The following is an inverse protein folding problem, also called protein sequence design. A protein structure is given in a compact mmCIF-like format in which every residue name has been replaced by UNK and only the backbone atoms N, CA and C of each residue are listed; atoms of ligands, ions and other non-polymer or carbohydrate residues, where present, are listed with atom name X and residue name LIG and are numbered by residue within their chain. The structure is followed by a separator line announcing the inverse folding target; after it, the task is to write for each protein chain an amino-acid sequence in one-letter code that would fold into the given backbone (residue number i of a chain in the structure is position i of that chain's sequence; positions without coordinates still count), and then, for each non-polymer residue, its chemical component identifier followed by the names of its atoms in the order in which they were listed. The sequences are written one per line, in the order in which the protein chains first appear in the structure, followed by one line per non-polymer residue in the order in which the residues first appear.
data_IF_316792177625
#
_entry.id   IF_316792177625
#
_cell.length_a   1.000
_cell.length_b   1.000
_cell.length_c   1.000
_cell.angle_alpha   90.00
_cell.angle_beta   90.00
_cell.angle_gamma   90.00
#
_symmetry.space_group_name_H-M   'P 1'
#
loop_
_entity.id
_entity.type
_entity.pdbx_description
1 polymer ?
#
# COMPACT_ATOMS: atom_id res chain seq x y z
N UNK A 1 -4.01 17.97 31.48
CA UNK A 1 -2.72 18.22 30.44
C UNK A 1 -3.56 17.20 29.67
N UNK A 2 -3.65 18.26 27.82
CA UNK A 2 -4.54 17.36 26.75
C UNK A 2 -3.14 16.61 26.50
N UNK A 3 -2.92 15.22 25.73
CA UNK A 3 -1.36 14.93 25.30
C UNK A 3 -2.29 14.27 23.72
N UNK A 4 -1.63 15.79 22.57
CA UNK A 4 -2.20 15.48 21.21
C UNK A 4 -1.14 13.68 20.82
N UNK A 5 -1.19 13.05 20.68
CA UNK A 5 -0.45 11.95 19.69
C UNK A 5 -0.46 13.07 18.65
N UNK A 6 0.05 12.74 17.73
CA UNK A 6 0.06 13.17 16.35
C UNK A 6 0.68 11.97 15.60
N UNK A 7 -0.17 11.08 14.93
CA UNK A 7 -0.02 10.07 14.23
C UNK A 7 0.15 10.72 13.02
N UNK A 8 1.90 10.54 12.46
CA UNK A 8 2.01 11.04 11.04
C UNK A 8 1.40 10.72 9.95
N UNK A 9 0.44 10.57 9.29
CA UNK A 9 0.03 10.01 8.29
C UNK A 9 0.83 10.38 6.85
N UNK A 10 1.65 9.74 6.51
CA UNK A 10 2.73 10.50 5.28
C UNK A 10 1.49 10.12 3.94
N UNK A 11 0.51 11.09 3.71
CA UNK A 11 -0.26 11.11 2.71
C UNK A 11 0.44 11.88 1.59
N UNK A 12 0.82 11.73 0.62
CA UNK A 12 1.24 11.86 -0.74
C UNK A 12 0.39 12.23 -0.83
N UNK A 13 0.08 13.75 -0.95
CA UNK A 13 -0.83 14.74 -1.80
C UNK A 13 -0.43 15.80 -2.84
N UNK A 14 -0.43 14.12 -3.74
CA UNK A 14 -0.02 15.03 -5.51
C UNK A 14 -1.70 16.52 -5.13
N UNK A 15 -0.57 17.65 -4.97
CA UNK A 15 -1.66 18.84 -5.33
C UNK A 15 -1.51 19.19 -6.99
N UNK A 16 -2.63 18.46 -7.61
CA UNK A 16 -2.71 19.24 -9.32
C UNK A 16 -2.99 20.57 -8.73
N UNK A 17 -2.17 21.54 -9.55
CA UNK A 17 -2.75 23.16 -9.69
C UNK A 17 -1.21 23.56 -10.94
N UNK A 18 -1.28 23.42 -12.36
CA UNK A 18 -0.94 24.39 -13.10
C UNK A 18 -2.04 23.99 -14.73
N UNK A 19 -2.82 25.24 -14.70
CA UNK A 19 -3.60 25.53 -15.64
C UNK A 19 -3.80 26.89 -15.63
N UNK A 20 -2.55 27.24 -16.55
CA UNK A 20 -2.69 28.76 -16.43
C UNK A 20 -3.53 28.94 -18.57
N UNK A 21 -4.20 29.90 -18.29
CA UNK A 21 -5.10 30.13 -19.08
C UNK A 21 -4.23 31.09 -19.80
N UNK A 22 -4.08 30.77 -21.34
CA UNK A 22 -3.30 31.24 -21.83
C UNK A 22 -4.58 31.69 -23.23
N UNK A 23 -4.50 33.07 -23.36
CA UNK A 23 -5.75 33.60 -23.97
C UNK A 23 -4.89 33.34 -25.70
N UNK A 24 -5.43 32.60 -26.60
CA UNK A 24 -4.83 32.47 -27.59
C UNK A 24 -5.14 34.14 -28.86
N UNK A 25 -3.84 34.78 -29.28
CA UNK A 25 -4.37 35.49 -30.31
C UNK A 25 -5.22 35.25 -31.33
N UNK A 26 -6.09 36.40 -31.85
CA UNK A 26 -6.57 35.98 -33.31
C UNK A 26 -6.09 35.97 -34.09
N UNK A 27 -5.97 34.63 -34.73
CA UNK A 27 -5.53 33.76 -36.00
C UNK A 27 -5.27 34.65 -37.40
N UNK A 28 -4.42 35.18 -38.15
CA UNK A 28 -4.76 36.04 -39.22
C UNK A 28 -4.56 34.62 -40.22
N UNK A 29 -5.46 34.03 -40.58
CA UNK A 29 -5.32 33.14 -41.95
C UNK A 29 -5.29 33.52 -43.00
N UNK A 30 -3.81 33.92 -43.20
CA UNK A 30 -3.39 34.02 -45.16
C UNK A 30 -3.27 32.94 -45.43
N UNK A 31 -4.19 32.91 -46.48
CA UNK A 31 -4.20 31.79 -47.84
C UNK A 31 -3.11 31.51 -47.92
N UNK A 32 -2.04 29.88 -47.36
CA UNK A 32 -1.28 29.41 -48.29
C UNK A 32 -1.70 28.99 -49.40
N UNK A 33 -0.78 28.80 -49.97
CA UNK A 33 -1.22 27.63 -51.23
C UNK A 33 -0.35 26.51 -50.89
N UNK A 34 -0.85 24.84 -51.48
CA UNK A 34 -0.04 24.00 -51.04
C UNK A 34 0.69 24.03 -51.52
N UNK A 35 2.23 23.58 -50.82
CA UNK A 35 3.31 22.93 -51.12
C UNK A 35 3.37 21.69 -52.22
N UNK A 36 3.76 22.31 -53.26
CA UNK A 36 4.19 21.11 -54.54
C UNK A 36 5.16 19.76 -53.66
N UNK A 37 4.77 18.62 -53.78
CA UNK A 37 5.78 17.77 -53.38
C UNK A 37 6.75 17.12 -54.13
N UNK A 38 7.94 17.71 -54.34
CA UNK A 38 8.97 16.92 -55.30
C UNK A 38 9.13 15.82 -54.80
N UNK A 39 9.42 14.72 -55.57
CA UNK A 39 10.28 13.49 -54.97
C UNK A 39 11.53 13.40 -55.77
N UNK A 40 12.45 13.42 -54.47
CA UNK A 40 13.82 13.18 -55.26
C UNK A 40 14.24 12.32 -54.63
N UNK A 41 14.33 11.05 -55.22
CA UNK A 41 14.94 9.70 -55.27
C UNK A 41 16.60 10.02 -55.07
N UNK A 42 16.97 9.86 -53.91
CA UNK A 42 18.64 9.81 -53.96
C UNK A 42 19.11 8.35 -53.41
N UNK A 43 20.25 8.11 -54.91
CA UNK A 43 20.58 6.77 -54.94
C UNK A 43 21.83 7.00 -54.39
N UNK A 44 21.35 7.13 -53.14
CA UNK A 44 23.12 6.33 -52.11
C UNK A 44 23.36 5.06 -51.81
N UNK A 45 24.85 4.63 -52.56
CA UNK A 45 25.27 3.72 -51.63
C UNK A 45 26.02 3.90 -50.29
N UNK A 46 25.26 3.47 -49.30
CA UNK A 46 26.52 3.39 -48.15
C UNK A 46 25.83 2.54 -46.52
N UNK A 47 26.96 1.81 -46.54
CA UNK A 47 26.72 0.48 -45.57
C UNK A 47 25.68 0.30 -44.78
N UNK A 48 24.87 -0.59 -44.70
CA UNK A 48 24.11 -1.05 -43.85
C UNK A 48 24.91 -1.46 -42.40
N UNK A 49 24.57 -0.89 -41.40
CA UNK A 49 24.26 -1.18 -40.32
C UNK A 49 23.20 -2.43 -39.92
N UNK A 50 23.82 -3.70 -40.38
CA UNK A 50 21.93 -4.34 -39.64
C UNK A 50 22.02 -4.10 -38.14
N UNK A 51 21.33 -3.07 -37.87
CA UNK A 51 20.55 -2.77 -36.85
C UNK A 51 19.71 -3.83 -36.55
N UNK A 52 19.77 -4.92 -35.30
CA UNK A 52 18.87 -5.82 -34.89
C UNK A 52 17.53 -5.50 -35.15
N UNK A 53 16.87 -5.63 -35.86
CA UNK A 53 15.26 -5.14 -35.92
C UNK A 53 14.66 -6.64 -35.14
N UNK A 54 14.96 -6.25 -34.32
CA UNK A 54 13.60 -6.72 -33.15
C UNK A 54 12.63 -7.23 -33.51
N UNK A 55 12.17 -8.59 -34.15
CA UNK A 55 11.06 -8.95 -35.05
C UNK A 55 9.85 -8.74 -33.79
N UNK A 56 8.72 -8.08 -34.56
CA UNK A 56 7.41 -7.59 -33.87
C UNK A 56 7.20 -8.78 -32.23
N UNK A 57 7.05 -9.81 -32.49
CA UNK A 57 7.55 -10.77 -31.47
C UNK A 57 8.00 -11.07 -30.10
N UNK A 58 9.63 -10.26 -30.92
CA UNK A 58 10.58 -10.06 -29.59
C UNK A 58 10.47 -9.21 -28.61
N UNK A 59 9.19 -8.03 -29.57
CA UNK A 59 8.84 -6.76 -28.84
C UNK A 59 7.74 -7.26 -27.69
N UNK A 60 7.10 -8.58 -27.95
CA UNK A 60 5.75 -8.61 -26.61
C UNK A 60 6.08 -9.14 -25.19
N UNK A 61 5.25 -9.09 -24.88
CA UNK A 61 5.15 -9.40 -23.28
C UNK A 61 4.35 -10.41 -22.89
N UNK A 62 5.25 -11.15 -21.94
CA UNK A 62 3.47 -12.22 -21.74
C UNK A 62 2.77 -11.95 -20.43
N UNK A 63 1.89 -11.80 -20.84
CA UNK A 63 0.61 -10.88 -19.71
C UNK A 63 0.87 -12.44 -18.37
N UNK A 64 1.22 -12.99 -18.54
CA UNK A 64 0.91 -14.01 -17.00
C UNK A 64 2.37 -14.44 -16.77
N UNK A 65 3.21 -13.98 -17.06
CA UNK A 65 4.53 -13.87 -17.16
C UNK A 65 4.15 -12.37 -16.04
N UNK A 66 3.93 -10.91 -16.48
CA UNK A 66 3.81 -9.91 -16.38
C UNK A 66 2.70 -10.00 -14.84
N UNK A 67 2.12 -10.75 -14.81
CA UNK A 67 1.14 -11.15 -13.40
C UNK A 67 1.53 -11.83 -12.46
N UNK A 68 2.26 -12.93 -12.90
CA UNK A 68 3.11 -13.40 -12.20
C UNK A 68 4.37 -12.86 -10.99
N UNK A 69 5.02 -12.10 -12.01
CA UNK A 69 6.29 -11.27 -11.29
C UNK A 69 5.45 -10.22 -10.48
N UNK A 70 4.37 -9.85 -10.42
CA UNK A 70 3.76 -8.78 -9.86
C UNK A 70 2.85 -9.43 -8.57
N UNK A 71 2.65 -10.59 -8.86
CA UNK A 71 1.71 -11.48 -7.85
C UNK A 71 2.83 -11.77 -6.47
N UNK A 72 4.07 -12.25 -6.82
CA UNK A 72 5.22 -12.74 -6.43
C UNK A 72 5.99 -11.10 -5.61
N UNK A 73 6.24 -10.11 -6.21
CA UNK A 73 6.72 -8.72 -5.68
C UNK A 73 5.68 -7.70 -6.36
N UNK A 74 4.90 -6.79 -5.57
CA UNK A 74 4.15 -5.58 -6.58
C UNK A 74 4.58 -5.13 -6.66
N UNK A 75 4.62 -4.49 -8.27
CA UNK A 75 5.11 -3.37 -9.45
C UNK A 75 6.27 -4.22 -10.04
N UNK A 76 6.61 -5.48 -10.32
CA UNK A 76 7.70 -5.63 -10.81
C UNK A 76 7.20 -6.08 -12.43
N UNK A 77 5.74 -6.51 -12.27
CA UNK A 77 4.91 -7.02 -13.86
C UNK A 77 4.95 -5.55 -14.47
N UNK A 78 4.45 -4.73 -14.14
CA UNK A 78 4.28 -3.35 -14.21
C UNK A 78 5.77 -2.79 -14.82
N UNK A 79 6.86 -2.72 -14.02
CA UNK A 79 8.44 -2.69 -14.63
C UNK A 79 8.39 -3.45 -16.11
N UNK A 80 7.96 -4.75 -15.56
CA UNK A 80 8.43 -5.39 -17.15
C UNK A 80 7.71 -4.99 -18.45
N UNK A 81 6.75 -4.47 -18.12
CA UNK A 81 6.18 -3.81 -19.29
C UNK A 81 6.13 -2.48 -19.41
N UNK A 82 7.12 -1.53 -18.57
CA UNK A 82 7.68 -0.17 -19.02
C UNK A 82 6.83 0.57 -18.51
N UNK A 83 5.53 0.27 -17.33
CA UNK A 83 4.97 1.32 -16.69
C UNK A 83 5.52 1.92 -15.40
N UNK A 84 6.44 2.50 -15.10
CA UNK A 84 6.89 2.63 -14.37
C UNK A 84 6.63 3.58 -12.64
N UNK A 85 5.73 4.30 -13.47
CA UNK A 85 4.79 4.92 -12.03
C UNK A 85 4.18 4.22 -11.95
N UNK A 86 3.37 3.04 -12.06
CA UNK A 86 2.56 2.20 -11.68
C UNK A 86 3.66 1.24 -10.88
N UNK A 87 4.49 0.45 -11.47
CA UNK A 87 5.91 0.23 -10.65
C UNK A 87 5.68 0.88 -9.38
N UNK A 88 6.02 1.91 -9.19
CA UNK A 88 6.51 2.58 -7.91
C UNK A 88 5.87 3.17 -7.18
N UNK A 89 3.86 2.81 -7.74
CA UNK A 89 2.98 3.07 -6.59
C UNK A 89 2.91 1.69 -5.81
N UNK A 90 3.35 0.41 -6.83
CA UNK A 90 3.25 -0.89 -5.91
C UNK A 90 4.21 -1.18 -5.30
N UNK A 91 5.13 -0.44 -5.45
CA UNK A 91 6.38 -0.83 -4.58
C UNK A 91 6.17 -0.22 -2.99
N UNK A 92 5.48 1.15 -3.18
CA UNK A 92 5.76 2.09 -2.13
C UNK A 92 4.56 1.63 -1.43
N UNK A 93 3.34 1.18 -2.15
CA UNK A 93 2.65 0.75 -0.93
C UNK A 93 2.71 -0.80 -0.33
N UNK A 94 3.68 -1.41 -1.10
CA UNK A 94 4.14 -2.66 -0.81
C UNK A 94 4.95 -2.76 0.56
N UNK A 95 6.33 -1.63 0.80
CA UNK A 95 6.95 -1.61 1.55
C UNK A 95 6.52 -0.83 2.89
N UNK A 96 5.19 0.46 2.36
CA UNK A 96 4.04 0.58 3.33
C UNK A 96 3.76 -0.09 4.28
N UNK A 97 2.84 -1.50 3.72
CA UNK A 97 2.02 -2.20 4.01
C UNK A 97 2.80 -3.43 5.10
N UNK A 98 4.31 -3.78 4.89
CA UNK A 98 5.06 -4.35 5.64
C UNK A 98 5.27 -3.56 6.84
N UNK A 99 6.17 -2.12 6.40
CA UNK A 99 6.59 -1.32 7.93
C UNK A 99 4.85 -1.18 8.69
N UNK A 100 3.77 -0.63 8.54
CA UNK A 100 2.99 -1.29 8.99
C UNK A 100 2.44 -2.19 9.85
N UNK A 101 2.59 -3.34 9.36
CA UNK A 101 2.72 -5.29 9.67
C UNK A 101 3.73 -5.28 11.18
N UNK A 102 4.69 -4.76 10.91
CA UNK A 102 6.00 -4.74 11.75
C UNK A 102 5.57 -4.20 12.67
N UNK A 103 5.68 -2.20 12.62
CA UNK A 103 5.18 -1.93 13.63
C UNK A 103 4.00 -2.04 15.10
N UNK A 104 3.12 -2.52 14.04
CA UNK A 104 1.91 -2.64 14.82
C UNK A 104 2.18 -4.27 15.62
N UNK A 105 2.41 -5.04 14.43
CA UNK A 105 2.42 -6.04 15.99
C UNK A 105 3.64 -5.88 16.94
N UNK A 106 4.63 -4.94 16.56
CA UNK A 106 5.64 -4.56 17.66
C UNK A 106 4.86 -3.70 18.87
N UNK A 107 4.13 -3.10 18.48
CA UNK A 107 3.47 -2.25 19.39
C UNK A 107 2.22 -2.95 20.25
N UNK A 108 1.63 -3.78 19.92
CA UNK A 108 0.84 -4.70 20.39
C UNK A 108 1.09 -4.78 21.60
N UNK A 109 3.03 -6.10 21.28
CA UNK A 109 3.33 -6.78 21.98
C UNK A 109 4.07 -5.79 23.39
N UNK A 110 4.38 -4.83 23.05
CA UNK A 110 5.15 -3.98 24.47
C UNK A 110 3.76 -3.53 24.80
N UNK A 111 2.55 -3.63 24.40
CA UNK A 111 1.34 -2.81 25.15
C UNK A 111 0.62 -4.14 25.99
N UNK A 112 0.68 -5.32 25.61
CA UNK A 112 1.08 -6.33 25.70
C UNK A 112 1.58 -6.59 27.39
N UNK A 113 2.60 -6.25 27.43
CA UNK A 113 3.93 -6.50 28.40
C UNK A 113 3.30 -5.16 29.39
N UNK A 114 3.01 -4.12 28.41
CA UNK A 114 3.06 -3.31 29.94
C UNK A 114 1.91 -3.83 30.82
N UNK A 115 0.16 -3.74 29.97
CA UNK A 115 -0.58 -4.15 30.77
C UNK A 115 -0.32 -5.53 31.85
N UNK A 116 0.59 -6.38 31.54
CA UNK A 116 0.78 -7.64 32.19
C UNK A 116 1.53 -7.12 33.54
N UNK A 117 2.74 -6.63 32.95
CA UNK A 117 3.37 -6.02 34.00
C UNK A 117 2.29 -5.02 35.33
N UNK A 118 1.63 -4.33 34.66
CA UNK A 118 0.83 -3.68 35.84
C UNK A 118 -0.24 -4.16 36.86
N UNK A 119 -0.92 -5.29 36.37
CA UNK A 119 -1.56 -6.18 36.88
C UNK A 119 -0.82 -6.57 37.54
N UNK A 120 0.42 -7.55 37.41
CA UNK A 120 1.47 -7.96 38.25
C UNK A 120 1.61 -7.13 39.46
N UNK A 121 1.75 -5.59 38.92
CA UNK A 121 2.41 -4.22 40.27
C UNK A 121 1.05 -3.84 41.12
N UNK A 122 -0.32 -3.77 40.51
CA UNK A 122 -0.61 -2.99 41.30
C UNK A 122 -1.94 -3.67 41.66
N UNK A 123 -2.19 -5.01 41.16
CA UNK A 123 -3.09 -6.24 41.88
C UNK A 123 -2.47 -7.06 42.16
N UNK A 124 -1.54 -7.48 42.02
CA UNK A 124 -0.72 -8.77 42.57
C UNK A 124 -1.08 -9.70 41.68
N UNK A 125 -1.84 -9.75 40.39
CA UNK A 125 -2.26 -10.48 39.48
C UNK A 125 -0.76 -11.37 39.36
N UNK A 126 -0.55 -12.71 39.27
CA UNK A 126 -0.15 -13.99 38.33
C UNK A 126 -0.41 -13.62 37.18
N UNK A 127 0.88 -13.74 35.98
CA UNK A 127 0.86 -13.03 34.98
C UNK A 127 1.37 -14.47 33.55
N UNK A 128 2.10 -15.43 34.43
CA UNK A 128 2.59 -16.05 33.71
C UNK A 128 1.75 -17.30 33.44
N UNK A 129 2.18 -17.51 32.14
CA UNK A 129 1.35 -18.99 31.95
C UNK A 129 -0.36 -18.91 31.18
N UNK A 130 -0.87 -17.14 31.96
CA UNK A 130 -2.08 -17.06 31.75
C UNK A 130 -2.61 -17.01 30.21
N UNK A 131 -3.88 -17.44 29.96
CA UNK A 131 -4.43 -17.16 28.69
C UNK A 131 -5.21 -15.68 28.76
N UNK A 132 -5.73 -15.14 27.37
CA UNK A 132 -6.38 -13.66 27.31
C UNK A 132 -7.68 -13.35 27.76
N UNK A 133 -8.43 -14.67 28.38
CA UNK A 133 -10.04 -14.56 29.03
C UNK A 133 -9.42 -14.18 30.44
N UNK A 134 -8.34 -15.14 31.26
CA UNK A 134 -8.13 -14.48 32.51
C UNK A 134 -7.76 -13.06 32.47
N UNK A 135 -7.00 -12.25 31.46
CA UNK A 135 -6.61 -10.64 31.71
C UNK A 135 -7.93 -10.22 31.22
N UNK A 136 -8.75 -10.24 30.42
CA UNK A 136 -10.15 -9.97 30.40
C UNK A 136 -10.78 -10.33 31.45
N UNK A 137 -10.88 -10.67 32.32
CA UNK A 137 -11.30 -10.97 33.72
C UNK A 137 -10.57 -10.22 34.85
N UNK A 138 -9.67 -10.13 34.72
CA UNK A 138 -8.96 -8.84 35.66
C UNK A 138 -9.07 -7.59 35.32
N UNK A 139 -9.27 -7.65 33.70
CA UNK A 139 -9.63 -6.00 33.60
C UNK A 139 -11.04 -5.59 34.08
N UNK A 140 -11.84 -6.56 34.17
CA UNK A 140 -13.47 -5.93 34.47
C UNK A 140 -13.77 -6.14 35.97
N UNK A 141 -12.76 -7.10 37.01
CA UNK A 141 -13.50 -7.15 38.16
C UNK A 141 -12.38 -6.66 39.01
N UNK A 142 -12.74 -5.86 40.69
CA UNK A 142 -11.81 -5.60 41.42
C UNK A 142 -10.86 -6.28 41.85
N UNK A 143 -11.40 -7.31 42.08
CA UNK A 143 -10.58 -8.49 42.78
C UNK A 143 -11.37 -10.57 42.09
N UNK A 144 -10.47 -11.11 42.83
CA UNK A 144 -10.74 -12.26 42.04
C UNK A 144 -12.14 -12.71 43.36
N UNK A 145 -12.29 -12.52 44.56
CA UNK A 145 -13.44 -12.85 45.29
C UNK A 145 -14.44 -11.92 44.80
N UNK A 146 -14.77 -10.94 43.95
CA UNK A 146 -15.61 -10.06 43.10
C UNK A 146 -16.36 -10.71 42.04
N UNK A 147 -14.97 -11.21 41.68
CA UNK A 147 -15.72 -12.16 40.24
C UNK A 147 -16.27 -13.26 40.29
N UNK A 148 -15.51 -13.85 41.85
CA UNK A 148 -16.48 -15.54 42.06
C UNK A 148 -17.36 -15.30 43.21
N UNK A 149 -18.33 -14.48 43.40
CA UNK A 149 -19.21 -13.22 44.14
C UNK A 149 -20.16 -13.30 43.24
N UNK A 150 -19.74 -12.50 42.19
CA UNK A 150 -20.92 -12.05 41.29
C UNK A 150 -21.09 -13.01 40.55
N UNK A 151 -20.10 -13.90 39.88
CA UNK A 151 -20.54 -14.86 38.84
C UNK A 151 -21.29 -15.78 38.30
N UNK A 152 -21.41 -16.38 39.74
CA UNK A 152 -22.53 -17.83 39.76
C UNK A 152 -23.51 -16.96 39.45
N UNK A 153 -24.16 -16.03 39.80
CA UNK A 153 -25.77 -16.17 39.99
C UNK A 153 -26.28 -15.43 38.53
N UNK A 154 -25.66 -15.24 37.42
CA UNK A 154 -26.06 -15.25 36.38
C UNK A 154 -25.53 -15.83 35.25
N UNK A 155 -24.26 -16.77 35.34
CA UNK A 155 -23.67 -17.74 34.30
C UNK A 155 -23.08 -18.89 35.20
N UNK A 156 -24.24 -19.95 35.27
CA UNK A 156 -23.61 -20.98 36.50
C UNK A 156 -22.52 -22.01 36.08
N UNK A 157 -22.39 -21.79 34.51
CA UNK A 157 -21.47 -22.53 33.58
C UNK A 157 -19.81 -21.80 33.93
N UNK A 158 -19.97 -20.71 34.51
CA UNK A 158 -18.60 -20.14 34.89
C UNK A 158 -17.65 -20.44 35.68
N UNK A 159 -16.57 -20.83 34.66
CA UNK A 159 -15.62 -20.98 35.62
C UNK A 159 -14.75 -20.27 36.78
N UNK A 160 -14.93 -20.75 37.84
CA UNK A 160 -14.14 -20.11 39.31
C UNK A 160 -12.73 -19.87 39.16
N UNK A 161 -12.30 -19.20 39.89
CA UNK A 161 -11.10 -19.15 40.03
C UNK A 161 -10.52 -19.73 41.80
N UNK A 162 -9.89 -21.13 41.79
CA UNK A 162 -9.26 -21.30 42.78
C UNK A 162 -9.13 -19.72 44.15
N UNK A 163 -8.87 -20.16 44.94
CA UNK A 163 -8.13 -19.39 46.33
C UNK A 163 -6.97 -20.13 46.38
N UNK A 164 -6.10 -19.43 45.66
CA UNK A 164 -4.38 -19.80 45.70
C UNK A 164 -3.38 -18.53 45.11
N UNK A 165 -2.61 -18.29 45.28
CA UNK A 165 -1.47 -17.21 44.43
C UNK A 165 -1.58 -17.24 43.14
N UNK A 166 -1.46 -18.55 42.33
CA UNK A 166 -1.68 -18.38 40.89
C UNK A 166 -3.23 -17.78 40.41
N UNK A 167 -4.15 -17.45 40.95
CA UNK A 167 -5.25 -16.83 40.42
C UNK A 167 -5.43 -15.30 41.34
N UNK A 168 -4.61 -15.17 42.14
CA UNK A 168 -5.00 -13.96 43.15
C UNK A 168 -4.72 -13.08 42.62
N UNK A 169 -5.81 -11.81 42.73
CA UNK A 169 -5.92 -10.24 41.86
C UNK A 169 -6.44 -9.36 42.99
N UNK A 170 -6.00 -8.14 43.31
CA UNK A 170 -7.18 -7.52 44.04
C UNK A 170 -6.20 -5.67 43.55
N UNK A 171 -7.18 -5.06 42.96
CA UNK A 171 -6.50 -4.07 42.61
C UNK A 171 -6.00 -2.51 43.63
N UNK A 172 -5.32 -2.14 44.14
CA UNK A 172 -5.19 -1.03 44.69
C UNK A 172 -6.32 0.11 44.53
N UNK A 173 -6.23 0.52 43.10
CA UNK A 173 -7.47 1.42 43.11
C UNK A 173 -8.09 1.40 41.33
N UNK A 174 -8.95 1.92 41.59
CA UNK A 174 -9.94 2.03 40.26
C UNK A 174 -9.00 2.59 39.23
N UNK A 175 -8.06 3.51 39.17
CA UNK A 175 -7.67 4.62 38.48
C UNK A 175 -6.42 3.64 37.76
N UNK A 176 -5.70 2.41 38.81
CA UNK A 176 -5.07 1.17 38.32
C UNK A 176 -5.97 0.57 37.12
N UNK A 177 -6.80 -0.02 38.05
CA UNK A 177 -7.72 -0.82 37.00
C UNK A 177 -7.97 -0.26 35.43
N UNK A 178 -8.21 0.99 35.37
CA UNK A 178 -8.59 1.67 34.52
C UNK A 178 -8.14 2.00 33.35
N UNK A 179 -6.07 2.26 33.90
CA UNK A 179 -5.51 2.77 32.61
C UNK A 179 -4.99 1.17 32.54
N UNK A 180 -5.16 -0.10 33.14
CA UNK A 180 -4.61 -1.64 32.67
C UNK A 180 -5.78 -1.94 31.47
N UNK A 181 -6.78 -1.47 31.70
CA UNK A 181 -7.88 -1.63 30.71
C UNK A 181 -7.80 -0.54 29.58
N UNK A 182 -7.31 0.64 29.24
CA UNK A 182 -6.24 1.15 28.39
C UNK A 182 -5.62 0.70 27.51
N UNK A 183 -4.16 0.57 28.49
CA UNK A 183 -3.33 -0.46 27.55
C UNK A 183 -3.46 -1.70 27.09
N UNK A 184 -4.49 -2.31 27.83
CA UNK A 184 -4.77 -3.98 27.08
C UNK A 184 -5.99 -3.76 25.79
N UNK A 185 -6.90 -2.76 25.48
CA UNK A 185 -7.31 -1.96 24.84
C UNK A 185 -6.37 -1.44 23.86
N UNK A 186 -5.20 -0.73 23.62
CA UNK A 186 -4.52 -0.25 22.91
C UNK A 186 -3.86 -1.66 22.36
N UNK A 187 -3.26 -2.36 23.42
CA UNK A 187 -3.18 -3.38 22.62
C UNK A 187 -3.81 -4.46 21.78
N UNK A 188 -4.87 -4.58 21.87
CA UNK A 188 -5.73 -5.37 21.32
C UNK A 188 -6.14 -4.64 19.80
N UNK A 189 -6.28 -3.34 20.09
CA UNK A 189 -6.10 -2.36 18.94
C UNK A 189 -4.95 -2.14 17.75
N UNK A 190 -3.92 -2.50 18.27
CA UNK A 190 -2.65 -2.53 17.49
C UNK A 190 -2.69 -3.75 16.75
N UNK A 191 -3.31 -5.05 17.43
CA UNK A 191 -3.09 -6.32 16.99
C UNK A 191 -4.11 -6.61 15.98
N UNK A 192 -5.30 -6.05 15.96
CA UNK A 192 -6.38 -5.34 14.96
C UNK A 192 -6.06 -4.80 13.42
N UNK A 193 -5.18 -3.77 13.93
CA UNK A 193 -4.19 -2.89 12.48
C UNK A 193 -3.10 -3.46 12.13
N UNK A 194 -2.70 -5.01 12.61
CA UNK A 194 -1.75 -5.40 12.28
C UNK A 194 -2.23 -6.56 10.79
N UNK A 195 -3.71 -6.85 11.47
CA UNK A 195 -4.75 -8.27 10.70
C UNK A 195 -4.77 -6.85 9.82
N UNK A 196 -5.42 -5.81 9.44
CA UNK A 196 -5.78 -4.98 8.48
C UNK A 196 -4.42 -4.62 7.57
N UNK A 197 -3.50 -4.26 8.07
CA UNK A 197 -2.43 -4.28 7.23
C UNK A 197 -1.61 -5.44 6.44
N UNK A 198 -2.11 -6.83 7.32
CA UNK A 198 -1.85 -7.87 6.39
C UNK A 198 -3.18 -8.06 5.34
N UNK A 199 -4.43 -7.90 5.74
CA UNK A 199 -5.10 -7.90 4.51
C UNK A 199 -4.97 -7.14 3.59
N UNK A 200 -3.94 -5.52 3.69
CA UNK A 200 -3.67 -4.59 2.71
C UNK A 200 -2.64 -4.88 1.78
N UNK A 201 -1.47 -5.57 2.12
CA UNK A 201 -0.62 -6.43 1.59
C UNK A 201 -1.30 -7.28 0.65
N UNK A 202 -2.07 -8.31 1.34
CA UNK A 202 -2.61 -8.93 0.28
C UNK A 202 -2.94 -8.55 -0.81
N UNK A 203 -3.99 -7.77 -0.73
CA UNK A 203 -4.87 -7.31 -1.66
C UNK A 203 -4.19 -6.41 -2.25
N UNK A 204 -2.57 -5.43 -2.31
CA UNK A 204 -1.98 -4.80 -2.85
C UNK A 204 -1.10 -5.83 -4.03
N UNK A 205 -0.86 -7.16 -3.79
CA UNK A 205 -0.26 -8.56 -4.59
C UNK A 205 -1.52 -8.41 -5.81
N UNK A 206 -2.52 -8.97 -4.90
CA UNK A 206 -3.54 -9.34 -6.39
C UNK A 206 -4.06 -8.02 -7.05
N UNK A 207 -3.96 -6.99 -6.59
CA UNK A 207 -4.18 -5.63 -7.74
C UNK A 207 -3.16 -5.59 -8.26
N UNK A 208 -1.97 -5.27 -7.99
CA UNK A 208 -0.87 -5.27 -8.82
C UNK A 208 -0.87 -6.39 -9.65
N UNK A 209 -0.96 -7.82 -9.36
CA UNK A 209 -0.68 -8.65 -10.74
C UNK A 209 -2.08 -8.83 -11.66
N UNK A 210 -3.08 -8.46 -11.34
CA UNK A 210 -4.24 -7.99 -12.41
C UNK A 210 -3.72 -7.00 -13.11
N UNK A 211 -3.16 -5.96 -12.56
CA UNK A 211 -2.61 -4.38 -13.45
C UNK A 211 -1.79 -4.42 -14.23
N UNK A 212 -0.81 -5.69 -13.84
CA UNK A 212 0.71 -5.76 -14.75
C UNK A 212 0.07 -6.98 -15.89
N UNK A 213 -1.07 -7.88 -15.24
CA UNK A 213 -1.67 -8.53 -16.73
C UNK A 213 -2.29 -7.48 -17.85
N UNK A 214 -2.92 -6.82 -17.47
CA UNK A 214 -3.57 -5.88 -18.20
C UNK A 214 -2.69 -4.89 -18.91
N UNK A 215 -1.73 -4.25 -18.30
CA UNK A 215 -0.45 -3.25 -18.93
C UNK A 215 0.39 -4.14 -19.97
N UNK A 216 0.63 -5.60 -19.40
CA UNK A 216 1.13 -6.39 -20.75
C UNK A 216 0.80 -6.56 -22.02
N UNK A 217 -0.86 -7.00 -22.10
CA UNK A 217 -1.69 -6.61 -23.20
C UNK A 217 -2.08 -5.34 -23.87
N UNK A 218 -1.99 -4.52 -23.09
CA UNK A 218 -2.26 -2.66 -23.25
C UNK A 218 -0.76 -3.08 -24.49
N UNK A 219 0.58 -3.28 -23.52
CA UNK A 219 1.70 -3.57 -24.38
C UNK A 219 1.41 -4.01 -25.74
N UNK A 220 1.19 -5.20 -25.75
CA UNK A 220 1.32 -5.89 -27.03
C UNK A 220 0.50 -5.35 -28.00
N UNK A 221 -0.90 -4.48 -27.59
CA UNK A 221 -1.73 -3.71 -28.96
C UNK A 221 -1.56 -2.94 -29.53
N UNK A 222 -0.40 -2.04 -28.85
CA UNK A 222 0.61 -0.92 -29.28
C UNK A 222 1.62 -1.16 -30.61
N UNK A 223 1.84 -2.79 -30.26
CA UNK A 223 2.76 -2.84 -30.98
C UNK A 223 2.44 -3.82 -32.59
N UNK A 224 0.92 -4.12 -32.04
CA UNK A 224 0.27 -5.04 -33.08
C UNK A 224 -0.38 -3.42 -33.91
N UNK A 225 -0.11 -2.02 -33.76
CA UNK A 225 -1.29 -1.27 -34.18
C UNK A 225 -0.27 -0.63 -35.09
N UNK A 226 1.33 -1.12 -35.22
CA UNK A 226 2.11 0.13 -35.74
C UNK A 226 2.67 1.41 -35.74
N UNK A 227 1.46 2.21 -34.77
CA UNK A 227 1.61 3.11 -34.67
C UNK A 227 2.83 3.10 -32.89
N UNK A 228 3.87 4.30 -33.42
CA UNK A 228 4.67 4.47 -31.98
C UNK A 228 4.78 5.77 -31.25
N UNK A 229 4.12 6.59 -32.15
CA UNK A 229 3.60 7.48 -31.21
C UNK A 229 3.55 9.12 -31.78
N UNK A 230 3.40 10.17 -31.44
CA UNK A 230 3.34 11.27 -32.15
C UNK A 230 5.03 12.01 -30.81
N UNK A 231 5.15 12.39 -31.95
CA UNK A 231 6.67 13.27 -31.81
C UNK A 231 6.29 15.18 -32.08
N UNK A 232 6.09 16.15 -31.11
CA UNK A 232 5.83 17.33 -31.14
C UNK A 232 6.97 18.01 -30.56
N UNK A 233 7.63 18.76 -31.62
CA UNK A 233 8.85 19.64 -31.88
C UNK A 233 8.38 21.35 -32.14
N UNK A 234 8.81 21.74 -31.42
CA UNK A 234 8.45 23.15 -31.34
C UNK A 234 10.17 23.68 -32.56
N UNK A 235 9.94 24.39 -33.67
CA UNK A 235 10.80 24.46 -34.41
C UNK A 235 11.35 26.00 -34.03
N UNK A 236 12.27 26.52 -34.24
CA UNK A 236 13.30 27.38 -34.03
C UNK A 236 13.15 28.72 -34.89
N UNK A 237 11.70 28.83 -35.71
CA UNK A 237 11.41 29.95 -36.34
C UNK A 237 10.11 30.41 -35.48
N UNK A 238 9.26 29.26 -34.62
CA UNK A 238 8.03 29.44 -33.66
C UNK A 238 7.05 28.54 -34.36
N UNK A 239 7.55 27.76 -35.49
CA UNK A 239 6.26 26.63 -36.33
C UNK A 239 6.45 25.05 -35.11
N UNK A 240 5.87 24.65 -35.70
CA UNK A 240 5.42 23.28 -34.89
C UNK A 240 5.61 21.83 -35.98
N UNK A 241 6.61 21.25 -35.61
CA UNK A 241 6.33 19.61 -36.09
C UNK A 241 5.87 19.02 -35.75
N UNK A 242 4.43 18.18 -36.33
CA UNK A 242 4.46 17.01 -35.91
C UNK A 242 4.63 15.96 -36.29
N UNK A 243 5.35 15.16 -35.97
CA UNK A 243 6.03 13.69 -36.70
C UNK A 243 4.58 12.87 -36.01
N UNK A 244 4.32 11.58 -36.71
CA UNK A 244 3.80 10.70 -36.48
C UNK A 244 4.67 9.63 -36.85
N UNK A 245 5.21 8.94 -35.91
CA UNK A 245 5.90 7.20 -36.09
C UNK A 245 5.22 6.21 -35.71
N UNK A 246 5.38 5.45 -37.07
CA UNK A 246 4.87 4.04 -37.84
C UNK A 246 6.07 3.12 -37.89
N UNK A 247 6.05 2.34 -37.41
CA UNK A 247 6.78 0.87 -37.60
C UNK A 247 6.02 -0.12 -38.36
N UNK A 248 6.87 -0.16 -39.58
CA UNK A 248 5.63 -1.12 -40.44
C UNK A 248 6.64 -2.67 -40.17
#
# INVERSE_FOLDING_TARGET
MKKTIAIVAAGLVVTGSLFAESKLPESKFASAQPPTIQYQVESGSGYTEVRDEKSGDDLRKSPWQAFAMSLVLPGTGELYTGSTVKSRIFMIAEVGGWVSLISFKHLANWREDDYRLLAAREAGADVEGKDERYFDVVGFYDSREEYNRVGGVFDPSRQYYPDNEEYFWNWSSDIARERYRDLKNDSKSYKRNSDFALGFILANHFLSAVDAYWSAKRHNRGIESGFSGVDLRMLDDGGWQLTLNARF
#
